data_IF_732539656027
#
_entry.id   IF_732539656027
#
_cell.length_a   1.000
_cell.length_b   1.000
_cell.length_c   1.000
_cell.angle_alpha   90.00
_cell.angle_beta   90.00
_cell.angle_gamma   90.00
#
_symmetry.space_group_name_H-M   'P 1'
#
loop_
_entity.id
_entity.type
_entity.pdbx_description
1 polymer ?
#
# COMPACT_ATOMS: atom_id res chain seq x y z
N UNK A 1 12.94 -16.79 11.77
CA UNK A 1 12.72 -17.53 10.57
C UNK A 1 11.91 -18.44 10.13
N UNK A 2 12.82 -19.60 10.25
CA UNK A 2 11.84 -20.63 10.55
C UNK A 2 10.67 -21.13 10.48
N UNK A 3 10.31 -20.36 11.95
CA UNK A 3 9.09 -20.68 12.47
C UNK A 3 8.00 -19.79 11.41
N UNK A 4 8.69 -18.65 10.88
CA UNK A 4 7.32 -18.03 10.16
C UNK A 4 6.86 -18.16 9.29
N UNK A 5 7.31 -19.29 8.55
CA UNK A 5 6.78 -20.19 7.25
C UNK A 5 6.25 -21.52 7.87
N UNK A 6 6.34 -21.82 8.94
CA UNK A 6 5.79 -22.88 9.54
C UNK A 6 4.81 -23.13 9.97
N UNK A 7 4.32 -21.88 10.60
CA UNK A 7 2.72 -21.26 10.92
C UNK A 7 2.08 -20.20 10.25
N UNK A 8 2.49 -20.22 9.34
CA UNK A 8 1.71 -18.87 7.92
C UNK A 8 1.36 -19.82 6.64
N UNK A 9 0.12 -19.99 6.19
CA UNK A 9 -0.30 -20.32 4.84
C UNK A 9 0.67 -19.66 3.84
N UNK A 10 0.89 -20.49 2.58
CA UNK A 10 1.68 -19.96 1.97
C UNK A 10 1.29 -19.15 0.82
N UNK A 11 -0.36 -18.89 1.38
CA UNK A 11 -1.28 -17.62 0.62
C UNK A 11 -0.79 -16.65 1.60
N UNK A 12 -0.89 -16.75 2.61
CA UNK A 12 -0.72 -15.23 3.48
C UNK A 12 0.44 -14.95 3.07
N UNK A 13 1.76 -15.85 3.34
CA UNK A 13 2.66 -15.22 2.74
C UNK A 13 3.18 -14.51 1.50
N UNK A 14 2.20 -14.89 0.37
CA UNK A 14 3.05 -14.35 -1.11
C UNK A 14 2.03 -13.03 -0.96
N UNK A 15 0.50 -13.42 0.15
CA UNK A 15 -0.61 -12.01 0.15
C UNK A 15 0.66 -10.56 0.95
N UNK A 16 1.28 -11.16 1.55
CA UNK A 16 1.99 -10.49 2.33
C UNK A 16 3.25 -9.11 1.37
N UNK A 17 3.67 -10.49 0.69
CA UNK A 17 5.04 -9.98 0.39
C UNK A 17 4.54 -9.40 -1.15
N UNK A 18 3.91 -9.84 -1.65
CA UNK A 18 3.27 -8.76 -2.79
C UNK A 18 2.69 -7.28 -2.63
N UNK A 19 2.08 -7.42 -1.30
CA UNK A 19 1.35 -6.07 -0.50
C UNK A 19 2.47 -5.18 -0.12
N UNK A 20 3.73 -5.59 0.44
CA UNK A 20 5.15 -5.15 1.20
C UNK A 20 5.48 -4.65 -0.28
N UNK A 21 5.66 -5.46 -0.93
CA UNK A 21 6.76 -5.07 -2.45
C UNK A 21 6.19 -3.60 -3.08
N UNK A 22 4.97 -3.84 -3.01
CA UNK A 22 3.92 -2.98 -4.02
C UNK A 22 3.98 -1.29 -3.49
N UNK A 23 4.10 -1.44 -1.66
CA UNK A 23 4.51 -0.29 -1.07
C UNK A 23 5.66 0.71 -0.81
N UNK A 24 6.51 -0.47 -1.18
CA UNK A 24 8.29 0.00 -0.82
C UNK A 24 8.26 0.56 -2.40
N UNK A 25 7.95 -0.23 -3.35
CA UNK A 25 7.98 0.28 -4.89
C UNK A 25 7.75 1.67 -4.77
N UNK A 26 6.28 2.10 -4.56
CA UNK A 26 5.62 3.05 -4.71
C UNK A 26 6.45 4.25 -3.84
N UNK A 27 6.39 3.80 -2.68
CA UNK A 27 7.61 5.01 -1.75
C UNK A 27 8.70 5.23 -2.18
N UNK A 28 9.39 4.11 -2.82
CA UNK A 28 10.61 4.30 -3.22
C UNK A 28 11.17 4.89 -4.55
N UNK A 29 10.43 4.31 -5.47
CA UNK A 29 10.94 5.00 -6.88
C UNK A 29 10.38 5.97 -7.01
N UNK A 30 8.76 6.21 -6.76
CA UNK A 30 8.38 7.75 -7.21
C UNK A 30 8.79 8.95 -6.63
N UNK A 31 8.69 8.71 -5.19
CA UNK A 31 8.81 9.72 -4.00
C UNK A 31 10.42 9.51 -3.93
N UNK A 32 10.77 8.88 -3.53
CA UNK A 32 12.07 9.00 -2.88
C UNK A 32 13.10 9.71 -4.05
N UNK A 33 13.22 8.38 -4.78
CA UNK A 33 14.61 8.30 -5.70
C UNK A 33 14.13 9.53 -7.17
N UNK A 34 13.11 9.41 -8.04
CA UNK A 34 12.62 10.05 -9.22
C UNK A 34 11.87 11.05 -8.55
N UNK A 35 11.54 11.46 -7.46
CA UNK A 35 10.53 12.85 -7.12
C UNK A 35 10.15 13.31 -8.60
N UNK A 36 9.33 12.67 -9.03
CA UNK A 36 8.50 12.89 -10.16
C UNK A 36 7.42 14.12 -10.45
N UNK A 37 8.22 14.92 -11.57
CA UNK A 37 6.70 16.47 -11.57
C UNK A 37 5.04 15.80 -10.86
N UNK A 38 4.52 14.74 -11.26
CA UNK A 38 3.31 14.41 -11.18
C UNK A 38 3.40 14.34 -9.75
N UNK A 39 3.97 14.13 -8.92
CA UNK A 39 3.74 13.71 -7.17
C UNK A 39 3.83 15.34 -6.54
N UNK A 40 4.21 16.34 -7.08
CA UNK A 40 4.55 17.04 -6.68
C UNK A 40 3.22 18.18 -7.14
N UNK A 41 2.93 17.75 -8.67
CA UNK A 41 1.63 18.36 -9.11
C UNK A 41 0.40 18.17 -8.06
N UNK A 42 0.05 16.79 -7.98
CA UNK A 42 -1.07 16.68 -6.98
C UNK A 42 -1.07 16.95 -4.92
N UNK A 43 0.07 17.38 -5.00
CA UNK A 43 0.24 17.85 -3.78
C UNK A 43 0.10 19.24 -3.37
N UNK A 44 1.08 20.08 -4.65
CA UNK A 44 0.66 21.72 -4.93
C UNK A 44 -1.13 22.03 -4.93
N UNK A 45 -2.24 20.75 -5.43
CA UNK A 45 -3.34 21.10 -4.88
C UNK A 45 -3.64 21.57 -3.78
N UNK A 46 -3.15 21.08 -2.83
CA UNK A 46 -3.15 21.05 -1.09
C UNK A 46 -2.42 22.07 -0.61
N UNK A 47 -1.28 22.41 -0.86
CA UNK A 47 -0.02 23.11 -0.60
C UNK A 47 0.47 24.06 -1.33
N UNK A 48 0.20 24.94 -0.98
CA UNK A 48 0.99 26.56 -1.99
C UNK A 48 2.32 26.54 -2.25
N UNK A 49 3.21 25.66 -1.36
CA UNK A 49 4.28 26.21 -0.98
C UNK A 49 5.14 24.95 -1.85
N UNK A 50 5.71 24.89 -2.78
CA UNK A 50 6.52 24.51 -3.46
C UNK A 50 7.99 23.28 -3.14
N UNK A 51 8.50 23.95 -1.99
CA UNK A 51 9.63 23.48 -1.24
C UNK A 51 9.35 22.86 -0.25
N UNK A 52 7.88 22.97 0.47
CA UNK A 52 7.17 22.20 1.67
C UNK A 52 6.59 20.74 0.60
N UNK A 53 5.67 20.97 -0.24
CA UNK A 53 5.30 19.99 -1.19
C UNK A 53 6.51 18.56 -1.33
N UNK A 54 7.32 19.12 -1.99
CA UNK A 54 8.79 18.27 -2.15
C UNK A 54 9.51 17.64 -0.90
N UNK A 55 9.44 18.49 -0.26
CA UNK A 55 9.56 17.50 1.59
C UNK A 55 8.28 16.34 1.86
N UNK A 56 6.89 17.00 1.94
CA UNK A 56 6.16 16.01 2.34
C UNK A 56 5.88 14.96 1.09
N UNK A 57 6.51 15.21 0.31
CA UNK A 57 6.11 14.03 -0.91
C UNK A 57 7.29 12.79 -0.55
N UNK A 58 8.31 13.30 -0.15
CA UNK A 58 9.32 12.31 0.54
C UNK A 58 9.12 11.81 1.59
N UNK A 59 8.24 12.60 2.45
CA UNK A 59 8.38 11.84 3.93
C UNK A 59 6.89 10.80 3.78
N UNK A 60 6.02 11.39 2.75
CA UNK A 60 5.11 10.54 2.71
C UNK A 60 5.88 8.90 1.69
N UNK A 61 6.69 8.93 1.03
CA UNK A 61 7.76 8.18 0.52
C UNK A 61 8.03 7.05 1.34
N UNK A 62 8.81 7.85 2.39
CA UNK A 62 9.09 7.07 3.65
C UNK A 62 8.19 6.24 4.26
N UNK A 63 7.21 6.81 4.71
CA UNK A 63 5.89 6.29 5.38
C UNK A 63 5.25 5.20 4.85
N UNK A 64 5.38 4.46 3.33
CA UNK A 64 4.84 4.10 2.84
C UNK A 64 5.83 2.63 2.53
N UNK A 65 6.86 3.00 2.53
CA UNK A 65 8.55 1.95 2.64
C UNK A 65 8.08 1.07 4.25
N UNK A 66 7.90 2.24 5.11
CA UNK A 66 7.72 1.70 6.67
C UNK A 66 6.53 0.93 6.79
N UNK A 67 5.46 1.28 5.68
CA UNK A 67 3.79 0.75 6.25
C UNK A 67 3.97 -0.62 4.79
N UNK A 68 4.71 -0.95 3.79
CA UNK A 68 5.10 -1.98 3.50
C UNK A 68 6.05 -3.21 4.09
N UNK A 69 7.14 -2.70 4.98
CA UNK A 69 7.58 -3.41 6.22
C UNK A 69 6.66 -4.26 6.97
N UNK A 70 5.99 -2.95 7.59
CA UNK A 70 4.98 -3.33 8.39
C UNK A 70 3.97 -4.13 8.44
N UNK A 71 3.24 -4.32 6.62
CA UNK A 71 2.38 -5.48 6.26
C UNK A 71 3.28 -6.47 6.52
N UNK A 72 4.72 -6.83 5.81
CA UNK A 72 4.99 -7.89 6.06
C UNK A 72 5.27 -8.48 7.27
N UNK A 73 5.03 -8.15 8.59
CA UNK A 73 5.98 -8.64 9.75
C UNK A 73 4.41 -8.53 10.33
N UNK A 74 3.40 -8.13 10.21
CA UNK A 74 2.16 -7.76 11.11
C UNK A 74 1.45 -9.15 11.36
N UNK A 75 0.58 -9.56 12.53
CA UNK A 75 -0.36 -10.42 12.69
C UNK A 75 -1.67 -9.87 13.27
N UNK A 76 -1.76 -8.74 12.73
CA UNK A 76 -2.98 -7.83 13.43
C UNK A 76 -4.24 -8.08 11.46
N UNK A 77 -5.10 -8.94 11.65
CA UNK A 77 -5.64 -8.66 10.84
C UNK A 77 -6.60 -7.17 10.38
N UNK A 78 -6.53 -6.60 11.43
CA UNK A 78 -7.06 -5.13 11.63
C UNK A 78 -6.59 -4.43 10.44
N UNK A 79 -4.80 -4.39 10.03
CA UNK A 79 -3.73 -3.42 9.57
C UNK A 79 -4.11 -4.03 7.96
N UNK A 80 -4.79 -4.73 8.00
CA UNK A 80 -4.96 -5.70 5.99
C UNK A 80 -6.49 -4.56 6.08
N UNK A 81 -7.27 -4.65 6.69
CA UNK A 81 -8.57 -3.72 6.78
C UNK A 81 -8.01 -2.07 6.52
N UNK A 82 -6.86 -1.59 7.24
CA UNK A 82 -6.40 -0.28 7.42
C UNK A 82 -5.99 0.10 5.81
N UNK A 83 -5.09 -0.92 5.19
CA UNK A 83 -4.96 -1.19 4.06
C UNK A 83 -5.33 -1.00 2.98
N UNK A 84 -6.75 -1.64 3.39
CA UNK A 84 -7.41 -1.41 2.06
C UNK A 84 -8.39 -0.42 2.36
N UNK A 85 -8.73 0.28 3.56
CA UNK A 85 -8.91 2.15 3.59
C UNK A 85 -8.43 2.75 3.07
N UNK A 86 -7.13 2.92 3.86
CA UNK A 86 -5.88 3.58 2.41
C UNK A 86 -5.85 3.82 1.08
N UNK A 87 -6.01 2.27 0.64
CA UNK A 87 -5.92 2.14 -0.96
C UNK A 87 -7.14 2.43 -1.84
N UNK A 88 -8.47 2.23 -1.25
CA UNK A 88 -9.29 3.18 -1.70
C UNK A 88 -9.83 4.84 -1.29
N UNK A 89 -8.59 5.44 -0.06
CA UNK A 89 -8.74 6.61 -0.44
C UNK A 89 -7.71 7.08 -1.50
N UNK A 90 -6.60 6.52 -1.64
CA UNK A 90 -5.75 6.64 -3.00
C UNK A 90 -6.47 6.94 -4.31
N UNK A 91 -6.82 5.81 -4.08
CA UNK A 91 -7.79 6.14 -4.94
C UNK A 91 -8.79 6.59 -6.05
N UNK A 92 -9.29 6.99 -4.39
CA UNK A 92 -10.67 8.39 -4.99
C UNK A 92 -9.70 9.65 -4.72
N UNK A 93 -8.62 9.80 -4.22
CA UNK A 93 -8.22 11.16 -4.70
C UNK A 93 -7.35 11.04 -5.81
N UNK A 94 -6.95 10.03 -6.83
CA UNK A 94 -6.77 9.88 -7.96
C UNK A 94 -7.54 10.25 -8.65
N UNK A 95 -8.85 10.08 -8.48
CA UNK A 95 -9.91 9.69 -9.62
C UNK A 95 -10.58 11.78 -9.33
N UNK A 96 -10.27 11.70 -8.33
CA UNK A 96 -10.58 13.29 -8.13
C UNK A 96 -9.56 14.47 -8.61
N UNK A 97 -8.42 14.32 -8.72
CA UNK A 97 -7.54 15.55 -8.68
C UNK A 97 -6.63 15.03 -10.44
N UNK A 98 -6.78 13.67 -10.39
CA UNK A 98 -5.89 12.83 -11.52
C UNK A 98 -6.87 12.08 -12.83
N UNK A 99 -8.02 12.18 -13.06
CA UNK A 99 -8.98 11.51 -13.68
C UNK A 99 -8.31 10.92 -14.92
N UNK A 100 -7.36 11.84 -15.60
CA UNK A 100 -6.84 10.84 -16.86
C UNK A 100 -5.93 9.50 -16.93
N UNK A 101 -5.13 9.44 -15.50
CA UNK A 101 -4.43 8.25 -15.12
C UNK A 101 -5.70 7.21 -14.76
N UNK A 102 -6.71 7.54 -14.64
CA UNK A 102 -7.50 6.22 -14.91
C UNK A 102 -7.86 5.43 -16.27
N UNK A 103 -7.71 6.05 -17.15
CA UNK A 103 -8.07 5.29 -18.48
C UNK A 103 -6.70 4.92 -19.31
N UNK A 104 -5.29 4.82 -18.27
CA UNK A 104 -4.18 4.64 -19.01
C UNK A 104 -4.40 2.98 -18.88
N UNK A 105 -3.43 2.03 -19.80
CA UNK A 105 -3.63 0.79 -19.59
C UNK A 105 -3.02 0.45 -18.72
N UNK A 106 -2.45 1.24 -18.07
CA UNK A 106 -1.45 0.38 -16.48
C UNK A 106 -2.07 1.65 -15.52
N UNK A 107 -2.94 1.55 -15.33
CA UNK A 107 -3.81 2.79 -14.52
C UNK A 107 -3.60 1.82 -12.86
N UNK A 108 -3.75 3.46 -12.18
CA UNK A 108 -3.98 2.88 -10.46
C UNK A 108 -4.86 2.60 -10.07
N UNK A 109 -6.26 2.24 -11.15
CA UNK A 109 -7.49 1.85 -10.46
C UNK A 109 -7.08 0.16 -10.79
N UNK A 110 -6.50 -0.46 -11.45
CA UNK A 110 -6.35 -1.84 -11.68
C UNK A 110 -5.42 -2.37 -10.28
N UNK A 111 -4.07 -1.45 -10.32
CA UNK A 111 -3.26 -2.03 -8.99
C UNK A 111 -4.01 -1.90 -8.02
N UNK A 112 -4.82 -0.85 -7.30
CA UNK A 112 -5.23 -1.07 -6.16
C UNK A 112 -6.05 -1.50 -5.91
N UNK A 113 -6.91 -1.97 -7.32
CA UNK A 113 -8.40 -3.16 -6.73
C UNK A 113 -7.50 -4.14 -6.84
N UNK A 114 -6.38 -4.86 -7.21
CA UNK A 114 -5.51 -5.96 -7.13
C UNK A 114 -4.92 -6.12 -6.14
N UNK A 115 -4.49 -5.19 -5.27
CA UNK A 115 -4.03 -4.84 -3.91
C UNK A 115 -5.39 -4.95 -2.77
N UNK A 116 -6.54 -4.35 -2.93
CA UNK A 116 -7.40 -4.44 -2.01
C UNK A 116 -7.63 -5.57 -1.66
N UNK A 117 -7.90 -6.47 -2.96
CA UNK A 117 -7.71 -8.25 -2.83
C UNK A 117 -7.12 -8.92 -2.45
N UNK A 118 -5.72 -8.65 -2.67
CA UNK A 118 -4.60 -9.46 -1.76
C UNK A 118 -4.74 -9.02 -0.10
N UNK A 119 -5.38 -7.97 0.32
CA UNK A 119 -5.33 -7.53 1.53
C UNK A 119 -6.75 -8.42 2.26
N UNK A 120 -7.40 -8.08 1.34
CA UNK A 120 -8.97 -9.36 2.00
C UNK A 120 -8.27 -10.76 2.27
N UNK A 121 -7.51 -11.51 0.98
CA UNK A 121 -7.04 -12.62 1.42
C UNK A 121 -6.44 -12.92 2.62
N UNK A 122 -5.47 -12.06 2.64
CA UNK A 122 -4.55 -11.89 3.97
C UNK A 122 -5.62 -11.46 5.33
N UNK A 123 -5.97 -11.31 5.05
CA UNK A 123 -7.21 -10.84 6.50
C UNK A 123 -7.85 -12.20 6.59
N UNK A 124 -8.57 -12.73 5.60
CA UNK A 124 -9.32 -13.84 6.04
C UNK A 124 -8.34 -15.21 6.62
N UNK A 125 -7.42 -14.92 5.91
CA UNK A 125 -6.55 -16.15 5.77
C UNK A 125 -5.69 -15.90 7.40
N UNK A 126 -5.39 -14.82 8.01
CA UNK A 126 -4.99 -14.64 9.34
C UNK A 126 -5.99 -15.19 10.61
N UNK A 127 -7.34 -14.52 10.27
CA UNK A 127 -8.71 -15.40 10.71
C UNK A 127 -9.12 -16.53 11.03
N UNK A 128 -8.42 -16.96 9.91
CA UNK A 128 -8.68 -19.00 10.16
C UNK A 128 -7.63 -19.26 11.30
N UNK A 129 -6.50 -18.74 11.02
CA UNK A 129 -5.41 -19.20 11.97
C UNK A 129 -5.35 -19.14 13.21
N UNK A 130 -6.29 -17.56 13.58
CA UNK A 130 -6.72 -17.43 15.05
C UNK A 130 -7.61 -17.83 15.43
N UNK A 131 -8.67 -18.85 14.27
CA UNK A 131 -10.20 -19.15 15.04
C UNK A 131 -9.71 -21.25 15.15
N UNK A 132 -8.00 -21.42 14.74
CA UNK A 132 -8.10 -22.70 14.68
C UNK A 132 -7.14 -22.93 16.69
N UNK A 133 -6.47 -21.74 16.15
CA UNK A 133 -6.31 -21.90 17.78
C UNK A 133 -6.54 -21.71 18.94
N UNK A 134 -8.15 -21.45 18.86
CA UNK A 134 -8.68 -20.98 19.95
C UNK A 134 -9.88 -22.14 20.23
N UNK A 135 -9.28 -23.84 19.22
CA UNK A 135 -10.40 -25.08 19.53
C UNK A 135 -9.16 -25.87 19.95
#
# INVERSE_FOLDING_TARGET
>A
MKKWFKESSPILAISRIVLAFSWIYQGAVPKVICRSPGEIQLLEYVIRNNELACAMVVWMGYGEIVFGAFLLVTRRGSVFLLNVIALSALLVYVAVFEPELLILPFNPLILNVSLIGMSLIAYIELKKNTGFAKR
#
